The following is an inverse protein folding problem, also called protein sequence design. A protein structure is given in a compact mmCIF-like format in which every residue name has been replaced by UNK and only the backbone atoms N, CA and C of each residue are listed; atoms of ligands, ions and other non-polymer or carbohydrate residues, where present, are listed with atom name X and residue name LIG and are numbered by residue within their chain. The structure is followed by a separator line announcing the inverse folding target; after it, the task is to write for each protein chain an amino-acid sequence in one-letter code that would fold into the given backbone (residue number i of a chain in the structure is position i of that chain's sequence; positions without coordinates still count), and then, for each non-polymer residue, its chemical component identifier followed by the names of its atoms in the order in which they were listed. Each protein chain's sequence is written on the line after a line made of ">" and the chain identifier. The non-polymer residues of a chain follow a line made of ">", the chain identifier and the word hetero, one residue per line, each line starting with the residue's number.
data_IF_001043674619
#
_entry.id   IF_001043674619
#
_cell.length_a   1.000
_cell.length_b   1.000
_cell.length_c   1.000
_cell.angle_alpha   90.00
_cell.angle_beta   90.00
_cell.angle_gamma   90.00
#
_symmetry.space_group_name_H-M   'P 1'
#
loop_
_entity.id
_entity.type
_entity.pdbx_description
1 polymer ?
#
# COMPACT_ATOMS: atom_id res chain seq x y z
N UNK A 1 21.96 14.52 21.78
CA UNK A 1 21.88 13.85 20.94
C UNK A 1 22.91 14.92 19.55
N UNK A 2 23.67 14.87 18.94
CA UNK A 2 23.53 15.43 17.66
C UNK A 2 22.89 15.52 16.67
N UNK A 3 22.85 16.77 16.18
CA UNK A 3 21.52 16.52 15.12
C UNK A 3 21.90 15.69 13.73
N UNK A 4 22.94 15.34 13.25
CA UNK A 4 23.54 14.61 12.26
C UNK A 4 23.01 12.81 12.65
N UNK A 5 22.90 13.08 14.12
CA UNK A 5 22.63 10.85 14.23
C UNK A 5 21.02 11.00 14.30
N UNK A 6 20.65 12.16 14.46
CA UNK A 6 18.51 12.34 14.20
C UNK A 6 18.47 12.36 12.90
N UNK A 7 19.19 12.61 11.57
CA UNK A 7 18.94 12.78 10.47
C UNK A 7 18.93 11.08 9.76
N UNK A 8 20.35 10.51 10.46
CA UNK A 8 20.65 9.14 9.44
C UNK A 8 19.28 8.34 10.23
N UNK A 9 19.17 8.33 11.94
CA UNK A 9 18.07 6.92 11.96
C UNK A 9 16.64 7.56 11.06
N UNK A 10 16.19 8.42 11.09
CA UNK A 10 15.32 9.20 10.25
C UNK A 10 15.50 8.03 8.69
N UNK A 11 16.61 8.85 8.22
CA UNK A 11 16.82 7.82 6.95
C UNK A 11 16.70 6.31 6.65
N UNK A 12 17.25 5.72 7.67
CA UNK A 12 17.13 4.42 8.16
C UNK A 12 15.55 3.80 7.96
N UNK A 13 14.96 4.71 9.13
CA UNK A 13 13.74 4.38 9.48
C UNK A 13 12.85 4.16 7.91
N UNK A 14 13.16 5.33 7.13
CA UNK A 14 12.69 5.65 5.80
C UNK A 14 13.17 4.46 4.97
N UNK A 15 13.97 4.06 4.70
CA UNK A 15 14.13 3.01 4.15
C UNK A 15 13.63 2.06 4.44
N UNK A 16 13.45 1.70 5.43
CA UNK A 16 12.63 0.24 5.95
C UNK A 16 11.42 -0.01 5.58
N UNK A 17 10.85 1.65 5.84
CA UNK A 17 9.29 1.24 5.33
C UNK A 17 9.02 1.64 4.02
N UNK A 18 9.63 1.67 3.30
CA UNK A 18 9.75 1.86 1.59
C UNK A 18 10.11 0.46 1.24
N UNK A 19 11.30 -0.44 1.59
CA UNK A 19 11.45 -1.39 1.28
C UNK A 19 10.24 -2.52 1.84
N UNK A 20 9.85 -2.26 3.16
CA UNK A 20 8.70 -2.94 3.16
C UNK A 20 7.10 -2.69 2.73
N UNK A 21 6.85 -1.18 2.19
CA UNK A 21 6.06 -0.92 1.19
C UNK A 21 5.95 -1.63 -0.11
N UNK A 22 7.24 -1.80 -0.73
CA UNK A 22 7.36 -2.46 -1.87
C UNK A 22 6.57 -4.12 -2.10
N UNK A 23 7.32 -4.47 -1.04
CA UNK A 23 7.28 -5.71 -0.55
C UNK A 23 5.94 -6.50 -0.52
N UNK A 24 5.04 -5.90 0.48
CA UNK A 24 3.81 -5.91 0.41
C UNK A 24 2.77 -5.44 -0.85
N UNK A 25 3.14 -4.45 -1.84
CA UNK A 25 2.13 -3.74 -2.42
C UNK A 25 2.45 -4.59 -3.77
N UNK A 26 3.63 -5.20 -3.93
CA UNK A 26 4.25 -5.87 -5.40
C UNK A 26 4.68 -7.68 -5.53
N UNK A 27 5.17 -8.06 -4.01
CA UNK A 27 5.54 -8.94 -4.11
C UNK A 27 4.54 -9.75 -3.32
N UNK A 28 3.69 -9.95 -2.35
CA UNK A 28 2.88 -10.71 -1.84
C UNK A 28 1.40 -10.99 -2.74
N UNK A 29 1.24 -11.93 -2.43
CA UNK A 29 -0.11 -12.64 -3.40
C UNK A 29 -0.80 -12.79 -2.07
N UNK A 30 -2.12 -12.15 -2.62
CA UNK A 30 -3.33 -11.99 -1.48
C UNK A 30 -4.18 -13.12 -2.09
N UNK A 31 -4.44 -14.07 -1.28
CA UNK A 31 -5.56 -15.20 -1.55
C UNK A 31 -7.04 -14.53 -1.34
N UNK A 32 -7.33 -13.82 -0.70
CA UNK A 32 -8.28 -12.30 -1.11
C UNK A 32 -8.70 -11.91 -2.40
N UNK A 33 -7.53 -11.87 -3.24
CA UNK A 33 -7.64 -10.96 -3.87
C UNK A 33 -7.59 -11.92 -5.18
N UNK A 34 -7.57 -13.31 -5.04
CA UNK A 34 -7.34 -14.53 -6.21
C UNK A 34 -5.71 -14.44 -6.67
N UNK A 35 -4.96 -14.33 -5.45
CA UNK A 35 -3.57 -14.22 -5.87
C UNK A 35 -2.69 -13.57 -6.49
N UNK A 36 -3.41 -12.43 -6.72
CA UNK A 36 -2.66 -11.15 -6.85
C UNK A 36 -2.51 -10.27 -6.33
N UNK A 37 -0.95 -10.24 -6.77
CA UNK A 37 -0.60 -8.67 -5.48
C UNK A 37 -1.65 -7.53 -5.43
N UNK A 38 -1.29 -6.45 -4.19
CA UNK A 38 -2.39 -5.58 -4.27
C UNK A 38 -2.14 -4.11 -5.29
N UNK A 39 -0.97 -4.13 -5.44
CA UNK A 39 -0.70 -3.55 -7.10
C UNK A 39 -1.41 -3.63 -8.40
N UNK A 40 -1.17 -4.78 -8.52
CA UNK A 40 -1.98 -5.12 -9.77
C UNK A 40 -3.25 -5.26 -9.42
N UNK A 41 -4.07 -5.95 -8.45
CA UNK A 41 -5.60 -5.65 -8.33
C UNK A 41 -6.07 -4.19 -8.10
N UNK A 42 -5.24 -3.33 -8.08
CA UNK A 42 -5.78 -2.03 -7.88
C UNK A 42 -5.46 -1.12 -9.68
N UNK A 43 -4.20 -1.80 -10.39
CA UNK A 43 -4.25 -1.45 -11.72
C UNK A 43 -5.35 -2.34 -12.53
N UNK A 44 -6.28 -3.18 -12.01
CA UNK A 44 -7.45 -3.93 -12.55
C UNK A 44 -8.79 -3.28 -12.38
N UNK A 45 -8.94 -2.56 -10.99
CA UNK A 45 -10.04 -1.67 -10.43
C UNK A 45 -10.18 -0.22 -11.49
N UNK A 46 -8.66 0.18 -11.89
CA UNK A 46 -8.66 1.62 -12.55
C UNK A 46 -9.21 1.49 -13.71
N UNK A 47 -9.01 -0.19 -14.46
CA UNK A 47 -9.40 -0.56 -16.00
C UNK A 47 -10.75 -0.72 -16.07
N UNK A 48 -11.32 -0.89 -14.78
CA UNK A 48 -12.59 -1.46 -14.71
C UNK A 48 -13.59 -0.28 -14.19
N UNK A 49 -13.79 0.86 -14.68
CA UNK A 49 -14.78 1.58 -14.35
C UNK A 49 -15.59 1.84 -13.09
N UNK A 50 -15.28 0.78 -12.40
CA UNK A 50 -16.43 0.71 -10.99
C UNK A 50 -16.67 2.08 -10.58
N UNK A 51 -17.85 2.09 -11.47
CA UNK A 51 -18.79 3.51 -11.09
C UNK A 51 -19.22 3.10 -9.15
N UNK A 52 -18.59 3.39 -8.66
CA UNK A 52 -19.03 3.51 -7.10
C UNK A 52 -20.40 4.42 -7.23
N UNK A 53 -21.28 4.00 -6.91
CA UNK A 53 -22.29 4.84 -6.88
C UNK A 53 -21.69 5.89 -5.79
N UNK A 54 -22.27 6.99 -6.37
CA UNK A 54 -21.67 8.05 -5.00
C UNK A 54 -22.72 7.82 -2.98
N UNK A 55 -24.02 7.21 -3.46
CA UNK A 55 -24.59 6.47 -1.96
C UNK A 55 -24.45 5.16 -1.74
N UNK A 56 -23.14 4.73 -2.35
CA UNK A 56 -22.70 3.48 -1.43
C UNK A 56 -22.09 3.90 0.10
N UNK A 57 -22.75 4.15 0.49
CA UNK A 57 -22.25 3.88 2.55
C UNK A 57 -21.80 3.00 2.71
N UNK A 58 -20.53 3.25 2.98
CA UNK A 58 -19.69 2.02 3.53
C UNK A 58 -20.24 1.79 5.13
N UNK A 59 -21.18 0.46 5.80
CA UNK A 59 -21.34 0.48 7.16
C UNK A 59 -20.16 0.82 7.35
N UNK A 60 -19.83 1.44 8.27
CA UNK A 60 -18.87 1.17 9.58
C UNK A 60 -19.99 0.32 10.47
N UNK A 61 -18.98 -0.49 10.96
CA UNK A 61 -19.69 -1.19 12.02
C UNK A 61 -18.80 -0.75 13.19
#
# INVERSE_FOLDING_TARGET
>A
MSQRALVCLLAACQGCFESWRREYNEERPKKSLGGLPPAIYAATLKRKDVKLTPDSKAKCY
#
